data_IF_348423555601
#
_entry.id   IF_348423555601
#
_cell.length_a   1.000
_cell.length_b   1.000
_cell.length_c   1.000
_cell.angle_alpha   90.00
_cell.angle_beta   90.00
_cell.angle_gamma   90.00
#
_symmetry.space_group_name_H-M   'P 1'
#
loop_
_entity.id
_entity.type
_entity.pdbx_description
1 polymer ?
#
# COMPACT_ATOMS: atom_id res chain seq x y z
N UNK A 1 -34.22 39.59 5.82
CA UNK A 1 -34.01 39.09 7.08
C UNK A 1 -32.36 38.11 6.79
N UNK A 2 -31.33 38.09 7.20
CA UNK A 2 -29.93 37.43 7.49
C UNK A 2 -29.49 37.08 5.74
N UNK A 3 -28.61 37.65 5.34
CA UNK A 3 -26.90 38.04 5.39
C UNK A 3 -26.45 36.73 6.34
N UNK A 4 -25.13 36.25 5.96
CA UNK A 4 -23.93 36.34 4.92
C UNK A 4 -23.22 35.31 5.27
N UNK A 5 -22.38 34.67 4.34
CA UNK A 5 -21.54 35.26 3.45
C UNK A 5 -21.13 34.35 2.08
N UNK A 6 -20.72 34.59 0.76
CA UNK A 6 -19.87 33.23 0.23
C UNK A 6 -18.71 34.17 -0.14
N UNK A 7 -17.72 33.89 0.32
CA UNK A 7 -16.10 34.04 0.03
C UNK A 7 -15.82 33.94 -1.67
N UNK A 8 -15.62 34.81 -2.44
CA UNK A 8 -15.06 34.59 -3.56
C UNK A 8 -13.49 35.94 -3.58
N UNK A 9 -12.66 35.39 -4.13
CA UNK A 9 -11.45 35.87 -4.12
C UNK A 9 -11.36 35.93 -5.75
N UNK A 10 -10.71 36.80 -5.95
CA UNK A 10 -10.81 37.29 -7.73
C UNK A 10 -8.89 37.77 -7.42
N UNK A 11 -8.42 37.42 -8.33
CA UNK A 11 -6.54 37.39 -8.69
C UNK A 11 -6.43 39.04 -8.53
N UNK A 12 -4.98 39.64 -8.55
CA UNK A 12 -4.46 40.62 -8.79
C UNK A 12 -4.40 41.44 -7.03
N UNK A 13 -4.32 40.38 -6.34
CA UNK A 13 -4.37 41.15 -4.93
C UNK A 13 -3.09 42.71 -4.24
N UNK A 14 -3.68 43.99 -4.27
CA UNK A 14 -3.04 44.88 -3.76
C UNK A 14 -4.59 45.91 -2.74
N UNK A 15 -4.06 46.66 -1.88
CA UNK A 15 -4.42 47.25 -1.30
C UNK A 15 -4.12 48.90 -1.71
N UNK A 16 -5.76 49.05 -2.21
CA UNK A 16 -5.39 50.80 -2.16
C UNK A 16 -6.46 51.35 -2.23
N UNK A 17 -6.80 52.41 -1.40
CA UNK A 17 -7.50 53.76 -1.19
C UNK A 17 -7.65 54.87 -2.20
N UNK A 18 -9.28 55.47 -2.53
CA UNK A 18 -10.03 55.99 -2.39
C UNK A 18 -9.93 56.57 -3.42
N UNK A 19 -11.19 58.11 -4.25
CA UNK A 19 -11.49 58.81 -5.30
C UNK A 19 -12.39 58.43 -6.27
N UNK A 20 -13.34 59.21 -5.79
CA UNK A 20 -14.70 58.94 -6.88
C UNK A 20 -14.81 60.38 -8.22
N UNK A 21 -15.99 59.85 -9.21
CA UNK A 21 -15.92 60.98 -10.37
C UNK A 21 -15.99 59.89 -11.61
N UNK A 22 -17.38 60.68 -11.88
CA UNK A 22 -18.32 60.62 -12.90
C UNK A 22 -17.51 60.27 -14.41
N UNK A 23 -18.99 59.67 -15.26
CA UNK A 23 -19.02 60.15 -16.93
C UNK A 23 -17.73 59.86 -18.13
N UNK A 24 -17.99 59.78 -18.88
CA UNK A 24 -19.07 59.11 -19.78
C UNK A 24 -18.82 58.43 -21.32
N UNK A 25 -19.72 57.43 -21.92
CA UNK A 25 -19.53 57.52 -23.39
C UNK A 25 -18.24 57.91 -24.11
N UNK A 26 -17.96 56.87 -24.81
CA UNK A 26 -16.96 57.58 -26.44
C UNK A 26 -16.87 55.79 -27.15
N UNK A 27 -16.68 56.25 -28.42
CA UNK A 27 -16.72 54.61 -29.64
C UNK A 27 -15.73 54.79 -29.96
N UNK A 28 -15.22 54.08 -30.92
CA UNK A 28 -14.07 53.55 -32.38
C UNK A 28 -12.50 54.12 -32.73
N UNK A 29 -12.13 52.91 -32.55
CA UNK A 29 -10.96 51.91 -33.44
C UNK A 29 -10.06 53.05 -34.08
N UNK A 30 -9.08 53.12 -34.61
CA UNK A 30 -8.15 52.29 -35.33
C UNK A 30 -6.62 52.46 -34.56
N UNK A 31 -6.06 51.92 -35.35
CA UNK A 31 -4.13 51.28 -34.87
C UNK A 31 -3.51 52.29 -35.57
N UNK A 32 -1.93 52.54 -34.73
CA UNK A 32 -1.04 51.45 -34.85
C UNK A 32 0.17 52.02 -34.24
N UNK A 33 1.54 51.01 -34.46
CA UNK A 33 2.81 51.23 -34.23
C UNK A 33 3.19 51.57 -32.91
N UNK A 34 3.92 50.52 -31.94
CA UNK A 34 5.18 50.34 -31.88
C UNK A 34 5.92 51.39 -30.83
N UNK A 35 6.40 50.91 -29.17
CA UNK A 35 7.67 50.96 -28.81
C UNK A 35 8.11 49.80 -27.79
N UNK A 36 9.10 49.54 -27.57
CA UNK A 36 9.90 48.50 -27.38
C UNK A 36 10.24 48.20 -25.85
N UNK A 37 10.16 47.18 -25.28
CA UNK A 37 10.71 46.57 -24.20
C UNK A 37 10.06 45.96 -23.12
N UNK A 38 9.88 44.72 -23.21
CA UNK A 38 10.95 43.86 -22.22
C UNK A 38 11.33 42.41 -22.36
N UNK A 39 12.45 41.96 -22.13
CA UNK A 39 12.72 40.93 -22.29
C UNK A 39 12.87 39.62 -21.19
N UNK A 40 11.75 38.84 -21.02
CA UNK A 40 11.87 37.63 -20.01
C UNK A 40 10.93 36.36 -20.69
N UNK A 41 11.77 35.67 -21.31
CA UNK A 41 11.25 34.04 -21.34
C UNK A 41 11.61 34.06 -20.03
N UNK A 42 10.25 33.25 -19.10
CA UNK A 42 10.03 33.06 -17.86
C UNK A 42 10.70 30.88 -18.45
N UNK A 43 11.74 31.12 -18.83
CA UNK A 43 12.63 29.83 -19.05
C UNK A 43 12.19 28.73 -17.70
N UNK A 44 11.06 28.43 -17.31
CA UNK A 44 10.64 27.46 -16.02
C UNK A 44 11.11 26.19 -16.74
N UNK A 45 12.38 25.99 -16.38
CA UNK A 45 13.19 24.40 -15.96
C UNK A 45 12.03 23.62 -16.09
N UNK A 46 11.03 22.73 -16.04
CA UNK A 46 10.15 21.84 -15.57
C UNK A 46 10.82 20.92 -16.04
N UNK A 47 11.53 19.67 -14.42
CA UNK A 47 11.69 18.85 -14.39
C UNK A 47 10.94 17.73 -15.13
N UNK A 48 11.69 17.17 -15.95
CA UNK A 48 11.08 15.79 -17.13
C UNK A 48 10.90 14.96 -15.97
N UNK A 49 9.85 14.19 -16.70
CA UNK A 49 9.10 13.17 -15.78
C UNK A 49 10.21 11.88 -14.92
N UNK A 50 11.49 11.96 -15.49
CA UNK A 50 12.54 10.97 -15.27
C UNK A 50 13.58 11.64 -14.72
N UNK A 51 13.78 12.90 -14.50
CA UNK A 51 14.34 14.00 -12.95
C UNK A 51 13.60 13.66 -12.09
N UNK A 52 11.87 14.04 -11.97
CA UNK A 52 11.21 13.67 -10.94
C UNK A 52 11.38 12.38 -10.62
N UNK A 53 11.70 11.25 -11.53
CA UNK A 53 10.92 10.29 -10.95
C UNK A 53 12.50 9.54 -10.01
N UNK A 54 13.49 10.08 -10.73
CA UNK A 54 15.17 10.52 -9.62
C UNK A 54 15.15 10.89 -8.46
N UNK A 55 14.60 11.59 -9.10
CA UNK A 55 14.52 12.99 -7.06
C UNK A 55 13.59 12.48 -5.88
N UNK A 56 12.48 11.99 -6.89
CA UNK A 56 11.33 11.80 -5.54
C UNK A 56 11.98 9.95 -5.19
N UNK A 57 13.02 9.51 -6.04
CA UNK A 57 13.55 8.25 -5.13
C UNK A 57 14.63 8.28 -4.51
N UNK A 58 14.93 9.56 -4.81
CA UNK A 58 15.87 9.50 -2.95
C UNK A 58 15.45 10.60 -1.95
N UNK A 59 14.18 11.17 -2.22
CA UNK A 59 13.48 11.39 -0.85
C UNK A 59 12.57 10.38 -0.40
N UNK A 60 11.92 9.60 -1.01
CA UNK A 60 10.85 8.94 -0.95
C UNK A 60 11.58 7.47 0.08
N UNK A 61 11.61 7.96 1.62
CA UNK A 61 12.04 7.03 2.32
C UNK A 61 10.54 6.20 2.96
N UNK A 62 10.40 4.93 2.79
CA UNK A 62 9.28 4.13 2.38
C UNK A 62 9.65 3.06 3.73
N UNK A 63 8.78 3.32 4.49
CA UNK A 63 9.22 2.08 6.08
C UNK A 63 8.22 0.84 5.35
N UNK A 64 8.47 -0.12 5.84
CA UNK A 64 7.61 -1.24 6.36
C UNK A 64 7.01 -1.39 7.79
N UNK A 65 5.65 -1.67 7.96
CA UNK A 65 5.24 -1.59 9.14
C UNK A 65 4.40 -3.20 9.19
N UNK A 66 5.19 -3.81 9.89
CA UNK A 66 4.58 -5.25 9.94
C UNK A 66 3.63 -5.50 11.38
N UNK A 67 2.65 -5.71 11.31
CA UNK A 67 1.79 -6.35 12.82
C UNK A 67 1.52 -7.69 12.83
N UNK A 68 1.57 -8.36 14.17
CA UNK A 68 1.15 -9.90 14.23
C UNK A 68 1.15 -10.12 15.06
N UNK A 69 0.26 -11.43 15.58
CA UNK A 69 0.34 -11.57 16.84
C UNK A 69 0.35 -13.02 16.81
N UNK A 70 0.89 -14.07 17.75
CA UNK A 70 1.44 -15.49 17.64
C UNK A 70 0.84 -16.30 18.51
N UNK A 71 0.44 -15.71 19.08
CA UNK A 71 0.10 -16.32 21.17
C UNK A 71 -0.90 -17.10 20.97
N UNK A 72 -1.43 -17.79 21.86
CA UNK A 72 -2.00 -18.97 22.09
C UNK A 72 -3.64 -18.66 21.48
N UNK A 73 -4.32 -17.48 21.43
CA UNK A 73 -5.28 -17.25 20.44
C UNK A 73 -5.00 -17.18 18.92
N UNK A 74 -4.00 -16.66 18.41
CA UNK A 74 -3.89 -16.68 16.60
C UNK A 74 -4.81 -17.71 16.28
N UNK A 75 -4.89 -17.05 14.82
CA UNK A 75 -5.34 -18.33 13.87
C UNK A 75 -6.89 -18.89 14.62
N UNK A 76 -7.23 -18.51 15.23
CA UNK A 76 -8.54 -18.98 16.06
C UNK A 76 -9.13 -19.94 15.27
N UNK A 77 -10.15 -19.66 14.10
CA UNK A 77 -10.52 -20.34 13.01
C UNK A 77 -9.70 -21.06 12.50
N UNK A 78 -8.64 -21.33 12.38
CA UNK A 78 -7.67 -23.14 12.46
C UNK A 78 -8.08 -23.90 13.24
N UNK A 79 -8.28 -23.55 14.47
CA UNK A 79 -8.58 -24.87 15.24
C UNK A 79 -9.15 -26.04 14.95
N UNK A 80 -10.19 -26.08 14.46
CA UNK A 80 -11.06 -27.24 13.61
C UNK A 80 -9.97 -28.04 13.04
N UNK A 81 -8.67 -27.71 12.44
CA UNK A 81 -7.21 -28.22 11.62
C UNK A 81 -5.96 -28.38 12.31
N UNK A 82 -6.13 -27.83 12.75
CA UNK A 82 -4.83 -27.13 13.63
C UNK A 82 -4.14 -27.41 15.34
N UNK A 83 -3.82 -28.12 15.91
CA UNK A 83 -3.30 -27.44 17.27
C UNK A 83 -2.90 -26.70 17.73
N UNK A 84 -2.97 -25.92 19.36
CA UNK A 84 -2.62 -24.57 19.52
C UNK A 84 -1.04 -24.27 19.24
N UNK A 85 -0.25 -26.00 19.27
CA UNK A 85 1.07 -25.19 19.03
C UNK A 85 1.27 -25.36 17.36
N UNK A 86 0.49 -26.40 16.84
CA UNK A 86 0.99 -26.38 15.05
C UNK A 86 0.32 -24.59 14.69
N UNK A 87 -0.48 -24.29 15.23
CA UNK A 87 -1.06 -22.84 14.70
C UNK A 87 -0.45 -21.66 14.75
N UNK A 88 0.76 -21.92 16.44
CA UNK A 88 1.62 -21.05 16.58
C UNK A 88 2.81 -21.09 15.46
N UNK A 89 3.24 -22.60 15.23
CA UNK A 89 4.07 -22.50 14.36
C UNK A 89 4.49 -22.48 12.95
N UNK A 90 2.95 -22.54 12.24
CA UNK A 90 2.62 -21.60 11.28
C UNK A 90 2.27 -20.09 11.68
N UNK A 91 2.35 -19.60 12.17
CA UNK A 91 2.01 -18.34 12.14
C UNK A 91 3.58 -17.98 12.95
N UNK A 92 4.23 -18.03 13.24
CA UNK A 92 5.64 -17.51 13.36
C UNK A 92 6.40 -18.06 12.12
N UNK A 93 5.84 -19.01 11.18
CA UNK A 93 6.73 -19.38 10.30
C UNK A 93 6.65 -18.30 8.67
N UNK A 94 4.94 -17.55 9.09
CA UNK A 94 4.02 -16.65 7.83
C UNK A 94 5.13 -15.35 8.29
N UNK A 95 4.48 -15.28 9.50
CA UNK A 95 5.52 -13.79 9.89
C UNK A 95 7.38 -14.23 9.33
N UNK A 96 7.82 -14.99 9.59
CA UNK A 96 9.11 -15.40 9.43
C UNK A 96 9.19 -14.63 7.74
N UNK A 97 8.53 -15.26 7.20
CA UNK A 97 8.31 -14.89 5.78
C UNK A 97 8.40 -13.44 5.30
N UNK A 98 7.56 -13.04 5.88
CA UNK A 98 6.74 -11.42 5.37
C UNK A 98 8.11 -10.58 5.83
N UNK A 99 8.72 -10.69 7.11
CA UNK A 99 9.90 -10.42 7.64
C UNK A 99 10.89 -10.33 6.99
N UNK A 100 11.04 -11.65 6.34
CA UNK A 100 12.28 -11.78 5.23
C UNK A 100 12.20 -10.96 3.87
N UNK A 101 11.25 -10.97 3.48
CA UNK A 101 10.63 -10.58 2.21
C UNK A 101 10.81 -8.58 2.60
N UNK A 102 10.50 -8.41 3.28
CA UNK A 102 10.65 -6.60 3.91
C UNK A 102 12.30 -6.25 3.65
N UNK A 103 13.05 -7.45 4.43
CA UNK A 103 14.65 -7.59 5.09
C UNK A 103 14.98 -7.65 3.57
N UNK A 104 14.88 -7.88 3.00
CA UNK A 104 15.46 -7.99 1.12
C UNK A 104 15.02 -7.08 0.14
N UNK A 105 14.19 -6.05 0.54
CA UNK A 105 13.40 -5.50 -0.44
C UNK A 105 14.29 -4.37 0.09
N UNK A 106 15.41 -3.90 0.28
CA UNK A 106 16.76 -2.50 0.59
C UNK A 106 16.66 -1.62 -0.28
N UNK A 107 16.63 -1.94 -1.46
CA UNK A 107 16.30 -1.40 -2.68
C UNK A 107 14.87 -0.42 -2.90
N UNK A 108 13.78 -1.26 -2.07
CA UNK A 108 12.37 0.07 -1.97
C UNK A 108 12.17 0.38 -0.66
N UNK A 109 12.63 -0.38 0.58
CA UNK A 109 12.47 -0.03 1.72
C UNK A 109 13.93 0.64 2.64
N UNK A 110 13.55 1.93 3.10
CA UNK A 110 14.64 2.39 4.10
C UNK A 110 14.77 1.79 5.26
N UNK A 111 13.41 0.90 5.68
CA UNK A 111 13.59 0.36 7.16
C UNK A 111 12.46 -0.86 7.46
N UNK A 112 12.49 -1.70 7.92
CA UNK A 112 11.62 -2.50 8.63
C UNK A 112 10.93 -2.31 9.94
N UNK A 113 9.98 -2.21 10.47
CA UNK A 113 9.56 -2.44 11.97
C UNK A 113 8.22 -3.01 12.36
N UNK A 114 8.39 -4.16 12.96
CA UNK A 114 7.44 -4.91 13.41
C UNK A 114 6.92 -4.57 15.13
N UNK A 115 5.46 -4.78 15.18
CA UNK A 115 4.79 -4.83 16.11
C UNK A 115 4.36 -6.44 16.66
N UNK A 116 4.76 -6.76 17.09
CA UNK A 116 4.30 -8.03 17.58
C UNK A 116 4.72 -8.41 19.10
N UNK A 117 3.58 -9.81 19.39
CA UNK A 117 4.05 -10.30 20.80
C UNK A 117 4.96 -10.80 21.14
N UNK A 118 5.64 -11.48 22.49
CA UNK A 118 6.43 -11.97 23.10
C UNK A 118 6.70 -13.17 22.62
N UNK A 119 5.84 -13.94 21.86
CA UNK A 119 6.19 -15.00 21.09
C UNK A 119 6.78 -15.22 20.05
N UNK A 120 6.92 -14.13 19.26
CA UNK A 120 7.26 -14.12 17.79
C UNK A 120 8.24 -12.74 17.94
N UNK A 121 8.78 -11.90 18.84
CA UNK A 121 9.94 -11.28 19.19
C UNK A 121 11.49 -11.92 18.10
N UNK A 122 11.11 -12.81 18.59
CA UNK A 122 12.72 -13.77 18.03
C UNK A 122 12.67 -14.07 16.63
N UNK A 123 11.59 -13.75 16.00
CA UNK A 123 11.45 -13.89 14.42
C UNK A 123 11.85 -12.98 14.33
N UNK A 124 11.46 -12.05 14.64
CA UNK A 124 11.81 -10.37 14.46
C UNK A 124 13.23 -10.02 14.36
N UNK A 125 13.76 -10.29 15.57
CA UNK A 125 14.89 -9.85 16.04
C UNK A 125 16.27 -11.09 14.75
N UNK A 126 15.89 -12.26 15.12
CA UNK A 126 17.02 -12.84 13.83
C UNK A 126 16.80 -12.26 12.66
N UNK A 127 15.79 -11.94 11.84
CA UNK A 127 15.73 -11.04 10.74
C UNK A 127 16.58 -9.64 10.47
N UNK A 128 16.60 -9.38 11.92
CA UNK A 128 17.46 -8.17 11.82
C UNK A 128 16.34 -6.79 11.36
N UNK A 129 14.88 -6.99 11.77
CA UNK A 129 14.08 -5.76 11.81
C UNK A 129 14.24 -5.11 13.07
N UNK A 130 13.21 -3.73 13.05
CA UNK A 130 13.41 -3.40 14.54
C UNK A 130 12.08 -3.99 15.01
N UNK A 131 11.70 -3.98 16.57
CA UNK A 131 10.52 -4.01 17.02
C UNK A 131 10.08 -2.53 17.83
N UNK A 132 9.04 -2.92 17.98
CA UNK A 132 7.96 -1.62 18.82
C UNK A 132 7.07 -2.73 19.20
N UNK A 133 7.60 -2.56 20.81
CA UNK A 133 6.88 -3.14 22.00
C UNK A 133 4.67 -3.25 21.49
N UNK A 134 4.10 -3.88 21.05
CA UNK A 134 2.36 -3.47 21.05
C UNK A 134 2.08 -3.08 22.30
N UNK A 135 1.24 -1.99 22.37
CA UNK A 135 0.99 -1.26 23.45
C UNK A 135 0.08 -1.64 24.43
N UNK A 136 -0.22 -2.78 24.11
CA UNK A 136 -0.96 -3.94 25.17
C UNK A 136 -2.77 -4.22 24.75
N UNK A 137 -2.84 -3.34 24.21
CA UNK A 137 -4.34 -2.68 23.89
C UNK A 137 -5.20 -4.29 23.21
N UNK A 138 -4.64 -5.03 22.72
CA UNK A 138 -5.16 -6.21 21.79
C UNK A 138 -5.70 -5.38 20.16
N UNK A 139 -5.70 -3.96 20.29
CA UNK A 139 -6.23 -3.89 18.74
C UNK A 139 -5.01 -3.62 17.97
N UNK A 140 -5.31 -4.28 16.51
CA UNK A 140 -4.29 -3.89 15.32
C UNK A 140 -4.35 -2.53 15.07
N UNK A 141 -5.34 -1.93 15.50
CA UNK A 141 -5.11 -0.38 14.91
C UNK A 141 -4.46 0.43 15.78
N UNK A 142 -4.66 0.59 17.01
CA UNK A 142 -3.71 0.96 18.02
C UNK A 142 -2.30 0.48 17.56
N UNK A 143 -1.80 -0.73 17.54
CA UNK A 143 -0.92 -1.16 16.78
C UNK A 143 0.19 -0.43 15.66
N UNK A 144 -1.08 -0.53 14.73
CA UNK A 144 -0.20 0.34 13.15
C UNK A 144 -0.29 1.46 13.64
N UNK A 145 -1.09 2.19 14.29
CA UNK A 145 -0.83 3.54 14.82
C UNK A 145 0.09 4.45 15.25
N UNK A 146 0.98 2.99 16.15
CA UNK A 146 2.14 3.38 16.94
C UNK A 146 3.07 3.03 16.06
N UNK A 147 3.42 2.08 15.12
CA UNK A 147 4.28 1.98 14.28
C UNK A 147 4.32 3.03 13.27
N UNK A 148 3.26 3.28 12.72
CA UNK A 148 3.13 4.77 11.80
C UNK A 148 3.68 5.90 12.30
N UNK A 149 3.43 6.24 13.58
CA UNK A 149 4.35 7.46 14.21
C UNK A 149 5.89 6.99 14.67
N UNK A 150 6.16 5.95 15.11
CA UNK A 150 7.31 5.24 14.99
C UNK A 150 8.56 5.75 13.67
N UNK A 151 7.91 5.42 12.50
CA UNK A 151 8.05 5.10 11.27
C UNK A 151 8.69 6.42 10.83
N UNK A 152 7.77 7.51 10.79
CA UNK A 152 7.85 9.33 10.79
C UNK A 152 8.90 9.65 11.90
N UNK A 153 8.96 9.39 12.86
CA UNK A 153 10.14 9.73 13.76
C UNK A 153 11.15 8.84 13.45
N UNK A 154 11.38 8.43 12.35
CA UNK A 154 12.71 7.71 12.01
C UNK A 154 12.88 8.73 10.57
N UNK A 155 12.22 9.44 9.97
CA UNK A 155 11.61 10.27 8.60
C UNK A 155 11.12 9.14 7.61
N UNK A 156 10.19 8.55 8.06
CA UNK A 156 9.87 7.64 6.74
C UNK A 156 8.72 8.69 6.05
N UNK A 157 8.53 8.65 4.89
CA UNK A 157 8.07 9.91 3.47
C UNK A 157 6.56 8.94 3.37
N UNK A 158 6.70 8.41 3.42
CA UNK A 158 5.57 6.66 3.01
C UNK A 158 5.80 5.31 4.10
N UNK A 159 4.80 4.64 4.49
CA UNK A 159 4.62 3.57 5.05
C UNK A 159 3.64 2.99 4.25
N UNK A 160 4.55 1.20 4.29
CA UNK A 160 3.79 0.37 3.90
C UNK A 160 3.44 -0.97 4.99
N UNK A 161 2.09 -0.78 5.37
CA UNK A 161 1.77 -1.51 6.49
C UNK A 161 0.92 -3.26 5.70
N UNK A 162 1.66 -4.02 6.20
CA UNK A 162 1.71 -5.37 6.21
C UNK A 162 1.26 -6.36 6.98
N UNK A 163 0.41 -7.24 7.28
CA UNK A 163 -0.24 -8.31 8.17
C UNK A 163 1.42 -9.11 8.15
N UNK A 164 1.40 -10.11 9.63
CA UNK A 164 2.35 -11.01 9.81
C UNK A 164 1.80 -12.17 8.86
N UNK A 165 0.78 -12.41 8.54
CA UNK A 165 -0.09 -13.67 7.42
C UNK A 165 -0.55 -14.02 6.48
N UNK A 166 0.50 -12.87 5.64
CA UNK A 166 0.06 -12.82 4.11
C UNK A 166 1.50 -13.84 3.56
N UNK A 167 1.86 -15.03 3.28
CA UNK A 167 3.15 -15.57 3.43
C UNK A 167 3.07 -15.91 1.69
N UNK A 168 2.54 -15.51 1.03
CA UNK A 168 2.73 -15.18 -0.57
C UNK A 168 2.95 -14.04 -0.93
N UNK A 169 3.55 -13.05 0.15
CA UNK A 169 4.25 -12.19 -0.51
C UNK A 169 5.65 -12.00 -0.95
N UNK A 170 5.95 -11.00 -1.92
CA UNK A 170 7.23 -11.45 -2.66
C UNK A 170 8.05 -9.84 -2.93
N UNK A 171 9.20 -9.66 -2.92
CA UNK A 171 9.68 -8.31 -2.68
C UNK A 171 9.11 -7.87 -4.39
N UNK A 172 8.93 -8.09 -5.06
CA UNK A 172 8.26 -7.76 -6.05
C UNK A 172 6.24 -7.30 -5.92
N UNK A 173 6.06 -7.94 -5.36
CA UNK A 173 4.47 -7.17 -4.86
C UNK A 173 4.80 -6.03 -3.71
N UNK A 174 6.26 -5.31 -2.89
CA UNK A 174 6.32 -4.87 -2.27
C UNK A 174 6.74 -3.51 -3.09
N UNK A 175 7.56 -3.98 -3.58
CA UNK A 175 7.86 -3.06 -4.85
C UNK A 175 6.79 -2.04 -5.76
N UNK A 176 5.76 -2.97 -6.36
CA UNK A 176 4.70 -2.83 -7.36
C UNK A 176 3.76 -2.21 -6.33
N UNK A 177 3.55 -2.35 -5.17
CA UNK A 177 2.91 -1.28 -4.39
C UNK A 177 3.36 -0.14 -3.82
N UNK A 178 4.67 0.36 -3.71
CA UNK A 178 5.69 1.37 -3.61
C UNK A 178 5.46 2.35 -5.28
N UNK A 179 5.74 1.51 -5.99
CA UNK A 179 6.03 2.33 -7.40
C UNK A 179 4.23 2.48 -7.45
N UNK A 180 3.48 1.97 -6.88
CA UNK A 180 1.72 2.44 -7.33
C UNK A 180 0.97 3.91 -6.92
N UNK A 181 1.99 4.30 -5.98
CA UNK A 181 1.48 5.41 -5.52
C UNK A 181 2.47 6.55 -6.92
N UNK A 182 3.35 6.39 -7.69
CA UNK A 182 4.16 6.70 -8.33
C UNK A 182 4.53 8.46 -8.04
N UNK A 183 4.33 9.36 -8.63
CA UNK A 183 4.41 11.19 -8.22
C UNK A 183 3.49 12.01 -7.36
N UNK A 184 2.31 10.78 -7.02
CA UNK A 184 1.66 11.89 -6.25
C UNK A 184 2.26 11.78 -4.46
N UNK A 185 1.92 13.14 -4.32
CA UNK A 185 2.90 13.96 -3.00
C UNK A 185 1.64 13.05 -1.86
N UNK A 186 0.85 12.76 -2.28
CA UNK A 186 -0.85 12.13 -1.38
C UNK A 186 -1.24 11.27 -1.70
N UNK A 187 -1.17 9.84 -1.28
CA UNK A 187 -1.43 8.72 -1.80
C UNK A 187 -1.85 7.88 -0.84
N UNK A 188 -3.03 7.01 -1.05
CA UNK A 188 -3.86 5.63 -0.32
C UNK A 188 -3.66 4.12 -0.84
N UNK A 189 -2.88 3.42 -1.43
CA UNK A 189 -2.58 2.37 -1.41
C UNK A 189 -3.25 1.12 -0.88
N UNK A 190 -4.39 0.68 -1.51
CA UNK A 190 -5.00 -0.36 -0.73
C UNK A 190 -4.66 -1.97 -1.44
N UNK A 191 -4.19 -3.32 -0.80
CA UNK A 191 -4.06 -4.05 -1.78
C UNK A 191 -5.43 -5.03 -0.89
N UNK A 192 -6.06 -5.66 -1.66
CA UNK A 192 -7.68 -6.17 -1.02
C UNK A 192 -7.15 -7.23 -0.49
N UNK A 193 -7.53 -7.98 0.36
CA UNK A 193 -7.96 -9.45 0.50
C UNK A 193 -8.44 -10.48 -0.57
N UNK A 194 -9.11 -11.46 -0.50
CA UNK A 194 -9.43 -12.31 -1.28
C UNK A 194 -10.95 -12.45 -1.75
N UNK A 195 -11.58 -12.10 -0.47
CA UNK A 195 -12.91 -11.32 -0.57
C UNK A 195 -13.04 -9.89 -0.81
N UNK A 196 -12.24 -9.39 -0.91
CA UNK A 196 -12.61 -7.87 -1.69
C UNK A 196 -12.51 -6.55 -0.24
N UNK A 197 -12.94 -7.23 0.76
CA UNK A 197 -13.43 -6.13 1.62
C UNK A 197 -12.27 -5.41 3.07
N UNK A 198 -11.95 -7.22 2.78
CA UNK A 198 -10.21 -6.74 3.92
C UNK A 198 -8.62 -6.30 3.21
N UNK A 199 -7.93 -5.44 4.09
CA UNK A 199 -7.12 -4.67 3.43
C UNK A 199 -5.71 -5.53 3.94
N UNK A 200 -4.92 -6.46 2.73
CA UNK A 200 -3.88 -6.97 3.25
C UNK A 200 -2.45 -6.60 3.09
N UNK A 201 -2.34 -5.42 2.34
CA UNK A 201 -1.54 -4.38 2.92
C UNK A 201 -2.36 -2.78 2.01
N UNK A 202 -1.49 -1.69 3.05
CA UNK A 202 -1.93 -0.59 2.99
C UNK A 202 -0.60 0.46 2.92
N UNK A 203 -0.55 1.09 1.77
CA UNK A 203 0.60 1.90 1.56
C UNK A 203 0.16 3.43 2.27
N UNK A 204 0.78 4.57 2.75
CA UNK A 204 0.59 5.94 3.05
C UNK A 204 1.52 6.55 2.85
N UNK A 205 1.05 7.80 2.17
CA UNK A 205 2.11 8.64 1.48
C UNK A 205 1.27 9.86 1.99
N UNK A 206 1.48 10.70 2.73
CA UNK A 206 2.95 10.68 3.94
C UNK A 206 2.45 9.90 4.75
N UNK A 207 2.84 9.33 5.71
CA UNK A 207 2.49 7.96 6.74
C UNK A 207 1.06 9.00 7.27
N UNK A 208 0.94 9.87 7.84
CA UNK A 208 -0.38 10.34 8.91
C UNK A 208 -1.91 10.91 7.46
N UNK A 209 -1.77 10.16 6.06
CA UNK A 209 -2.23 10.96 5.37
C UNK A 209 -4.11 10.65 5.66
N UNK A 210 -4.17 9.51 6.43
CA UNK A 210 -5.62 8.97 6.73
C UNK A 210 -5.08 8.27 8.21
N UNK A 211 -5.91 8.05 9.45
CA UNK A 211 -6.05 6.87 10.12
C UNK A 211 -6.12 5.52 9.47
N UNK A 212 -5.34 4.52 9.87
CA UNK A 212 -5.24 2.79 9.44
C UNK A 212 -6.89 2.36 10.25
N UNK A 213 -7.35 1.96 9.57
CA UNK A 213 -8.75 1.65 9.88
C UNK A 213 -9.24 -0.20 9.36
N UNK A 214 -8.46 -1.05 9.65
CA UNK A 214 -8.08 -2.34 9.77
C UNK A 214 -9.46 -3.38 9.84
N UNK A 215 -9.90 -4.23 9.25
CA UNK A 215 -10.82 -5.14 9.38
C UNK A 215 -12.10 -4.87 8.33
N UNK A 216 -12.78 -6.00 7.69
CA UNK A 216 -13.63 -5.34 6.86
C UNK A 216 -15.10 -4.59 7.06
N UNK A 217 -15.48 -3.99 6.31
CA UNK A 217 -15.25 -3.50 5.04
C UNK A 217 -13.76 -2.71 5.17
N UNK A 218 -12.74 -2.64 5.63
CA UNK A 218 -11.46 -1.66 5.40
C UNK A 218 -11.30 -1.12 4.46
N UNK A 219 -11.15 -1.71 3.13
CA UNK A 219 -10.55 -1.48 1.27
C UNK A 219 -11.78 0.11 1.33
N UNK A 220 -13.37 -0.29 1.30
CA UNK A 220 -13.74 0.99 1.24
C UNK A 220 -13.66 2.15 2.50
N UNK A 221 -13.03 1.78 3.80
CA UNK A 221 -12.86 3.04 4.40
C UNK A 221 -11.43 3.57 4.13
N UNK A 222 -10.73 2.60 3.97
CA UNK A 222 -9.31 3.67 3.42
C UNK A 222 -9.48 4.25 1.91
N UNK A 223 -10.28 3.92 1.36
CA UNK A 223 -10.52 4.39 0.09
C UNK A 223 -11.00 5.53 0.60
N UNK A 224 -12.44 5.71 0.89
CA UNK A 224 -13.14 7.06 1.04
C UNK A 224 -12.32 8.11 2.07
N UNK A 225 -11.56 7.31 2.97
CA UNK A 225 -10.36 8.34 3.88
C UNK A 225 -9.56 8.95 2.93
N UNK A 226 -8.83 8.49 2.31
CA UNK A 226 -8.15 8.74 0.92
C UNK A 226 -8.97 10.00 0.15
N UNK A 227 -9.70 9.74 -0.42
CA UNK A 227 -10.46 10.45 -1.15
C UNK A 227 -10.74 12.26 -0.33
N UNK A 228 -11.63 11.84 0.90
CA UNK A 228 -11.98 12.74 1.88
C UNK A 228 -10.28 13.55 2.01
N UNK A 229 -9.32 13.05 2.47
CA UNK A 229 -7.85 13.90 2.36
C UNK A 229 -7.18 13.96 1.32
N UNK A 230 -7.81 14.11 -0.15
CA UNK A 230 -7.05 14.84 -0.97
C UNK A 230 -5.75 13.64 -1.99
N UNK A 231 -6.05 12.35 -1.54
CA UNK A 231 -5.11 11.50 -1.73
C UNK A 231 -5.52 10.66 -2.98
N UNK A 232 -4.59 10.41 -3.82
CA UNK A 232 -4.66 9.57 -5.26
C UNK A 232 -5.01 7.88 -4.14
N UNK A 233 -6.28 8.02 -4.44
CA UNK A 233 -6.43 6.23 -4.26
C UNK A 233 -6.29 5.39 -5.27
N UNK A 234 -5.95 4.23 -4.88
CA UNK A 234 -6.01 3.07 -5.76
C UNK A 234 -5.67 1.37 -4.94
N UNK A 235 -7.08 0.45 -5.59
CA UNK A 235 -6.50 -0.67 -4.90
C UNK A 235 -5.54 -1.45 -6.01
N UNK A 236 -5.13 -2.10 -5.13
CA UNK A 236 -4.14 -3.32 -5.97
C UNK A 236 -4.68 -4.51 -5.73
N UNK A 237 -4.91 -5.03 -7.09
CA UNK A 237 -5.52 -7.19 -7.20
C UNK A 237 -4.53 -7.73 -7.38
N UNK A 238 -4.43 -9.13 -7.36
CA UNK A 238 -3.12 -10.08 -8.17
C UNK A 238 -1.98 -10.02 -7.42
N UNK A 239 -1.95 -9.23 -6.27
CA UNK A 239 -0.85 -9.92 -5.87
C UNK A 239 -0.63 -10.91 -4.92
N UNK A 240 0.73 -11.27 -4.17
CA UNK A 240 0.96 -12.36 -2.98
C UNK A 240 -0.05 -12.08 -2.67
N UNK A 241 -0.54 -11.20 -1.62
CA UNK A 241 -0.78 -10.50 -0.59
C UNK A 241 -2.16 -10.88 -0.59
N UNK A 242 -3.03 -11.30 -1.79
CA UNK A 242 -4.82 -11.55 -1.76
C UNK A 242 -4.94 -13.10 -0.84
N UNK A 243 -3.86 -13.85 -0.24
CA UNK A 243 -4.06 -14.74 0.24
C UNK A 243 -3.42 -15.13 2.02
N UNK A 244 -4.27 -14.24 2.48
CA UNK A 244 -4.22 -14.64 4.22
C UNK A 244 -4.43 -16.20 4.62
N UNK A 245 -3.95 -16.29 5.34
CA UNK A 245 -4.24 -18.16 5.66
C UNK A 245 -5.01 -18.15 7.06
N UNK A 246 -6.51 -18.01 6.72
CA UNK A 246 -7.01 -17.85 8.27
C UNK A 246 -8.13 -18.93 8.43
N UNK A 247 -8.42 -19.76 7.37
CA UNK A 247 -9.30 -21.01 7.52
C UNK A 247 -8.73 -22.19 7.11
N UNK A 248 -9.52 -23.38 7.58
CA UNK A 248 -8.78 -24.55 7.30
C UNK A 248 -9.35 -24.31 5.71
N UNK A 249 -10.55 -24.04 4.87
CA UNK A 249 -10.49 -23.99 3.17
C UNK A 249 -9.42 -22.88 3.06
N UNK A 250 -9.07 -21.98 3.17
CA UNK A 250 -7.59 -21.26 2.47
C UNK A 250 -6.22 -21.99 3.12
N UNK A 251 -5.96 -23.11 4.12
CA UNK A 251 -4.93 -23.54 4.19
C UNK A 251 -4.85 -24.74 3.24
N UNK A 252 -6.17 -25.39 2.87
CA UNK A 252 -6.24 -26.56 1.60
C UNK A 252 -6.24 -26.04 0.20
N UNK A 253 -6.54 -24.74 0.14
CA UNK A 253 -6.02 -24.07 -0.75
C UNK A 253 -5.35 -23.63 -1.45
N UNK A 254 -4.07 -23.12 -0.39
CA UNK A 254 -2.66 -22.95 -0.37
C UNK A 254 -2.22 -24.39 -0.78
N UNK A 255 -2.34 -25.41 0.12
CA UNK A 255 -1.67 -26.86 -0.45
C UNK A 255 -2.04 -27.43 -1.48
N UNK A 256 -3.62 -27.51 -2.12
CA UNK A 256 -3.77 -28.05 -3.18
C UNK A 256 -3.11 -27.30 -4.66
N UNK A 257 -2.52 -26.45 -4.14
CA UNK A 257 -1.82 -26.11 -5.61
C UNK A 257 -0.66 -26.42 -6.27
N UNK A 258 -0.80 -27.20 -7.30
CA UNK A 258 0.70 -27.68 -7.59
C UNK A 258 2.14 -26.60 -7.83
N UNK A 259 1.86 -25.88 -7.81
CA UNK A 259 2.96 -24.62 -7.00
C UNK A 259 2.33 -23.71 -5.61
N UNK A 260 2.56 -24.39 -4.34
CA UNK A 260 2.64 -23.05 -3.00
C UNK A 260 3.39 -22.17 -3.39
N UNK A 261 3.22 -20.67 -3.69
CA UNK A 261 3.41 -19.72 -3.53
C UNK A 261 3.64 -18.96 -2.07
N UNK A 262 3.99 -20.03 -1.39
CA UNK A 262 4.18 -19.41 0.21
C UNK A 262 6.15 -19.14 0.28
N UNK A 263 6.66 -18.59 1.56
CA UNK A 263 7.76 -18.33 1.47
C UNK A 263 8.28 -19.91 2.44
N UNK A 264 10.01 -19.68 2.20
CA UNK A 264 10.48 -21.02 2.27
C UNK A 264 10.09 -21.64 4.12
N UNK A 265 10.24 -20.73 4.97
CA UNK A 265 9.50 -21.08 6.13
C UNK A 265 7.96 -22.11 6.60
N UNK A 266 7.19 -20.62 5.93
CA UNK A 266 6.03 -21.35 5.72
C UNK A 266 5.71 -22.26 5.22
N UNK A 267 6.28 -22.61 3.89
CA UNK A 267 6.90 -23.89 2.88
C UNK A 267 7.04 -25.17 3.83
N UNK A 268 8.22 -25.01 4.84
CA UNK A 268 8.80 -25.93 5.99
C UNK A 268 7.97 -26.06 7.19
N UNK A 269 7.05 -25.52 7.52
CA UNK A 269 6.31 -25.20 8.64
C UNK A 269 4.63 -26.29 7.97
N UNK A 270 4.41 -26.10 6.42
CA UNK A 270 3.00 -26.94 6.14
C UNK A 270 3.72 -28.44 5.60
N UNK A 271 5.18 -28.64 5.47
CA UNK A 271 5.48 -29.99 5.16
C UNK A 271 5.28 -30.37 6.19
N UNK A 272 6.00 -29.98 7.64
CA UNK A 272 5.93 -30.59 8.75
C UNK A 272 4.94 -31.10 9.61
N UNK A 273 3.97 -30.35 9.43
CA UNK A 273 2.46 -30.06 9.68
C UNK A 273 1.55 -31.07 9.21
N UNK A 274 1.51 -31.03 7.83
CA UNK A 274 0.66 -31.82 7.14
C UNK A 274 0.93 -33.64 7.01
N UNK A 275 0.14 -34.30 6.52
CA UNK A 275 0.46 -35.78 6.59
C UNK A 275 1.08 -35.84 5.17
N UNK A 276 2.24 -37.22 5.21
CA UNK A 276 3.27 -37.18 4.34
C UNK A 276 2.28 -37.31 2.78
N UNK A 277 2.31 -36.83 1.75
CA UNK A 277 1.71 -37.03 0.40
C UNK A 277 0.94 -35.83 -0.18
N UNK A 278 0.67 -34.83 0.72
CA UNK A 278 0.12 -33.79 0.32
C UNK A 278 1.30 -31.94 0.02
N UNK A 279 2.11 -32.45 0.60
CA UNK A 279 3.11 -31.02 0.30
C UNK A 279 4.16 -31.82 -0.22
N UNK A 280 5.16 -31.57 -1.16
CA UNK A 280 6.34 -31.63 -1.77
C UNK A 280 7.04 -30.62 -2.00
N UNK A 281 7.92 -29.67 -1.23
CA UNK A 281 8.84 -29.07 -1.03
C UNK A 281 9.69 -28.64 -2.52
N UNK A 282 10.25 -27.94 -3.24
CA UNK A 282 11.32 -27.53 -4.25
C UNK A 282 12.27 -27.95 -3.63
N UNK A 283 12.80 -28.63 -4.09
CA UNK A 283 14.58 -28.69 -4.10
C UNK A 283 15.57 -27.83 -5.22
N UNK A 284 16.18 -26.97 -4.50
CA UNK A 284 16.95 -25.86 -5.47
C UNK A 284 17.57 -26.12 -6.95
N UNK A 285 16.87 -26.52 -7.79
CA UNK A 285 17.55 -27.22 -9.10
C UNK A 285 16.18 -26.70 -10.50
N UNK A 286 15.61 -25.99 -10.20
CA UNK A 286 14.40 -25.90 -10.95
C UNK A 286 14.53 -24.21 -11.85
N UNK A 287 15.37 -23.22 -11.23
CA UNK A 287 15.33 -21.71 -11.78
C UNK A 287 15.78 -21.52 -12.78
N UNK A 288 16.35 -22.76 -13.16
CA UNK A 288 16.94 -23.06 -14.68
C UNK A 288 16.14 -24.01 -15.72
N UNK A 289 15.48 -23.08 -16.80
CA UNK A 289 14.89 -23.54 -18.06
C UNK A 289 12.76 -23.49 -17.60
N UNK A 290 13.08 -22.05 -17.78
CA UNK A 290 11.61 -21.64 -18.31
C UNK A 290 11.31 -20.04 -18.51
N UNK A 291 12.38 -20.23 -20.31
CA UNK A 291 12.35 -18.95 -20.55
C UNK A 291 11.50 -19.75 -22.33
N UNK A 292 11.16 -18.56 -23.03
CA UNK A 292 10.03 -18.78 -24.36
C UNK A 292 8.71 -19.51 -24.14
N UNK A 293 8.07 -18.72 -24.33
CA UNK A 293 6.29 -18.75 -24.67
C UNK A 293 6.09 -17.59 -24.54
N UNK A 294 4.70 -17.36 -25.44
CA UNK A 294 4.48 -16.46 -26.26
C UNK A 294 3.72 -15.25 -25.81
N UNK A 295 3.98 -13.94 -25.97
CA UNK A 295 3.18 -12.97 -25.19
C UNK A 295 1.98 -12.74 -25.87
N UNK A 296 0.67 -12.86 -25.29
CA UNK A 296 -0.28 -11.99 -25.62
C UNK A 296 -1.09 -10.80 -24.63
N UNK A 297 -1.67 -9.50 -25.18
CA UNK A 297 -1.53 -7.97 -24.89
C UNK A 297 -1.93 -8.29 -23.99
N UNK A 298 -1.51 -6.53 -23.09
CA UNK A 298 -2.83 -6.07 -21.86
C UNK A 298 -3.85 -5.72 -22.55
N UNK A 299 -4.49 -5.61 -23.96
CA UNK A 299 -5.80 -4.68 -24.20
C UNK A 299 -6.88 -5.78 -24.25
N UNK A 300 -6.75 -7.08 -24.44
CA UNK A 300 -7.32 -8.37 -24.68
C UNK A 300 -7.93 -8.65 -23.66
N UNK A 301 -7.88 -8.40 -22.34
CA UNK A 301 -7.83 -8.77 -21.28
C UNK A 301 -9.09 -7.66 -20.60
N UNK A 302 -9.02 -6.23 -20.58
CA UNK A 302 -9.66 -5.51 -20.45
C UNK A 302 -11.01 -5.38 -21.19
N UNK A 303 -10.78 -6.11 -21.87
CA UNK A 303 -12.62 -6.28 -22.73
C UNK A 303 -13.72 -7.18 -22.17
N UNK A 304 -13.53 -7.99 -20.88
CA UNK A 304 -14.32 -9.13 -21.32
C UNK A 304 -14.41 -8.81 -19.83
N UNK A 305 -14.08 -7.54 -18.69
CA UNK A 305 -14.57 -7.37 -17.38
C UNK A 305 -15.56 -6.06 -17.29
N UNK A 306 -15.92 -5.48 -18.68
CA UNK A 306 -16.73 -4.40 -18.21
C UNK A 306 -17.91 -4.52 -19.16
N UNK A 307 -18.03 -5.65 -19.39
CA UNK A 307 -19.56 -5.92 -19.76
C UNK A 307 -20.50 -6.62 -18.94
N UNK A 308 -20.10 -6.89 -17.56
CA UNK A 308 -21.02 -7.74 -16.70
C UNK A 308 -21.96 -7.02 -15.39
N UNK A 309 -20.93 -5.32 -15.64
CA UNK A 309 -21.33 -4.56 -14.62
C UNK A 309 -22.31 -3.55 -15.05
N UNK A 310 -23.16 -2.90 -15.92
CA UNK A 310 -24.22 -2.49 -16.60
C UNK A 310 -25.21 -3.10 -17.50
N UNK A 311 -26.03 -4.16 -17.28
CA UNK A 311 -27.36 -4.81 -17.75
C UNK A 311 -28.39 -5.45 -16.60
N UNK A 312 -28.66 -4.44 -15.62
CA UNK A 312 -29.75 -4.74 -14.73
C UNK A 312 -30.77 -3.21 -14.22
N UNK A 313 -31.49 -2.72 -14.81
CA UNK A 313 -32.22 -1.69 -14.82
C UNK A 313 -32.54 -1.23 -16.67
N UNK A 314 -33.63 -1.88 -17.09
CA UNK A 314 -34.32 -1.90 -18.14
C UNK A 314 -34.62 -2.76 -18.34
#
# INVERSE_FOLDING_TARGET
>A
MQRHVVARVDDDGQLGVGGGGAESAGEARTADAARQGDDSPHCGIQPTKQLLRRLNAVTDRVWAVIVARVGNGAKSRLAGALSPSQRRTLALAMLGDVVDVCMQARDVLAGTLAVVDEAARYVVLRAGALILDDPGDGDMNAAVAAAVRSASRRGATSVLVLPGDVPSITSRDVATLVAAAGHAERAVIVAASRDGDGTNALLLRPPDVIAPAFGPPSVDRHLRAGLAAGAFTRVQTNLGLARDVDTPADLAALVDLAEPRVGPKTAAALAALLPAGRYAPLTPRSAALHGAGPALSHRDREREFYSELFYSEL
#
